data_IF_718535504276
#
_entry.id   IF_718535504276
#
_cell.length_a   1.000
_cell.length_b   1.000
_cell.length_c   1.000
_cell.angle_alpha   90.00
_cell.angle_beta   90.00
_cell.angle_gamma   90.00
#
_symmetry.space_group_name_H-M   'P 1'
#
loop_
_entity.id
_entity.type
_entity.pdbx_description
1 polymer ?
2 water ?
#
# COMPACT_ATOMS: atom_id res chain seq x y z
N UNK A 2 -44.05 -11.70 -0.64
CA UNK A 2 -43.85 -12.83 -1.58
C UNK A 2 -42.54 -12.74 -2.37
N UNK A 3 -41.46 -13.27 -1.79
CA UNK A 3 -40.17 -13.29 -2.46
C UNK A 3 -39.75 -14.73 -2.70
N UNK A 4 -39.42 -15.04 -3.94
CA UNK A 4 -39.03 -16.40 -4.32
C UNK A 4 -37.56 -16.71 -4.04
N UNK A 5 -37.21 -17.99 -3.89
CA UNK A 5 -35.80 -18.32 -3.64
C UNK A 5 -34.90 -17.82 -4.76
N UNK A 6 -35.35 -17.99 -6.00
CA UNK A 6 -34.57 -17.54 -7.12
C UNK A 6 -34.32 -16.03 -7.07
N UNK A 7 -35.31 -15.25 -6.61
CA UNK A 7 -35.14 -13.78 -6.49
C UNK A 7 -34.08 -13.53 -5.44
N UNK A 8 -34.24 -14.23 -4.33
CA UNK A 8 -33.30 -14.12 -3.23
C UNK A 8 -31.90 -14.57 -3.59
N UNK A 9 -31.79 -15.74 -4.24
CA UNK A 9 -30.50 -16.31 -4.63
C UNK A 9 -29.73 -15.33 -5.51
N UNK A 10 -30.46 -14.58 -6.33
CA UNK A 10 -29.82 -13.61 -7.19
C UNK A 10 -29.12 -12.57 -6.33
N UNK A 11 -29.77 -12.15 -5.24
CA UNK A 11 -29.13 -11.15 -4.41
C UNK A 11 -27.97 -11.77 -3.66
N UNK A 12 -28.09 -13.03 -3.22
CA UNK A 12 -26.98 -13.70 -2.52
C UNK A 12 -25.72 -13.80 -3.43
N UNK A 13 -25.90 -14.14 -4.71
CA UNK A 13 -24.76 -14.23 -5.61
C UNK A 13 -24.08 -12.88 -5.82
N UNK A 14 -24.86 -11.80 -5.88
CA UNK A 14 -24.28 -10.45 -6.02
C UNK A 14 -23.47 -10.17 -4.76
N UNK A 15 -24.07 -10.42 -3.60
CA UNK A 15 -23.34 -10.20 -2.34
C UNK A 15 -22.07 -11.07 -2.28
N UNK A 16 -22.12 -12.30 -2.75
CA UNK A 16 -20.91 -13.13 -2.77
C UNK A 16 -19.79 -12.48 -3.59
N UNK A 17 -20.10 -11.98 -4.78
CA UNK A 17 -19.08 -11.33 -5.61
C UNK A 17 -18.59 -10.02 -4.96
N UNK A 18 -19.49 -9.30 -4.32
CA UNK A 18 -19.06 -8.07 -3.68
C UNK A 18 -18.10 -8.38 -2.54
N UNK A 19 -18.40 -9.42 -1.77
CA UNK A 19 -17.54 -9.81 -0.65
C UNK A 19 -16.16 -10.15 -1.20
N UNK A 20 -16.11 -10.83 -2.34
CA UNK A 20 -14.80 -11.16 -2.94
C UNK A 20 -14.08 -9.85 -3.41
N UNK A 21 -14.81 -8.89 -3.98
CA UNK A 21 -14.18 -7.64 -4.40
C UNK A 21 -13.63 -6.92 -3.18
N UNK A 22 -14.40 -6.88 -2.09
CA UNK A 22 -13.95 -6.19 -0.86
C UNK A 22 -12.69 -6.83 -0.30
N UNK A 23 -12.58 -8.15 -0.42
CA UNK A 23 -11.37 -8.81 0.06
C UNK A 23 -10.17 -8.33 -0.74
N UNK A 24 -10.31 -8.33 -2.06
CA UNK A 24 -9.25 -7.88 -2.97
C UNK A 24 -8.87 -6.42 -2.74
N UNK A 25 -9.87 -5.57 -2.56
CA UNK A 25 -9.65 -4.14 -2.32
C UNK A 25 -8.87 -3.93 -1.03
N UNK A 26 -9.29 -4.60 0.04
CA UNK A 26 -8.57 -4.47 1.32
C UNK A 26 -7.10 -4.87 1.17
N UNK A 27 -6.84 -5.96 0.44
CA UNK A 27 -5.47 -6.42 0.22
C UNK A 27 -4.67 -5.40 -0.58
N UNK A 28 -5.33 -4.77 -1.54
CA UNK A 28 -4.68 -3.78 -2.39
C UNK A 28 -4.35 -2.50 -1.62
N UNK A 29 -5.30 -1.99 -0.84
CA UNK A 29 -5.05 -0.75 -0.10
C UNK A 29 -3.96 -0.99 0.93
N UNK A 30 -4.00 -2.16 1.57
CA UNK A 30 -3.02 -2.52 2.58
C UNK A 30 -1.61 -2.61 2.01
N UNK A 31 -1.49 -3.16 0.80
CA UNK A 31 -0.20 -3.29 0.13
C UNK A 31 0.34 -1.91 -0.25
N UNK A 32 -0.56 -0.98 -0.54
CA UNK A 32 -0.17 0.38 -0.90
C UNK A 32 0.46 1.01 0.34
N UNK A 33 -0.23 0.88 1.46
CA UNK A 33 0.23 1.42 2.73
C UNK A 33 1.55 0.81 3.21
N UNK A 34 1.75 -0.50 3.01
CA UNK A 34 3.02 -1.08 3.46
C UNK A 34 4.16 -0.66 2.53
N UNK A 35 3.85 -0.50 1.25
CA UNK A 35 4.85 -0.09 0.27
C UNK A 35 5.26 1.36 0.45
N UNK A 36 4.31 2.21 0.81
CA UNK A 36 4.60 3.62 1.02
C UNK A 36 5.51 3.83 2.23
N UNK A 37 5.46 2.90 3.17
CA UNK A 37 6.32 3.03 4.34
C UNK A 37 7.69 2.44 4.07
N UNK A 38 7.75 1.48 3.15
CA UNK A 38 9.04 0.90 2.80
C UNK A 38 9.78 2.00 2.04
N UNK A 39 9.03 2.77 1.26
CA UNK A 39 9.58 3.85 0.46
C UNK A 39 10.04 5.03 1.33
N UNK A 40 9.23 5.38 2.33
CA UNK A 40 9.55 6.45 3.26
C UNK A 40 10.81 6.15 4.09
N UNK A 41 10.95 4.90 4.51
CA UNK A 41 12.11 4.49 5.28
C UNK A 41 13.36 4.55 4.41
N UNK A 42 13.21 4.07 3.18
CA UNK A 42 14.32 4.04 2.24
C UNK A 42 14.80 5.45 1.92
N UNK A 43 13.85 6.39 1.93
CA UNK A 43 14.13 7.78 1.62
C UNK A 43 14.93 8.50 2.68
N UNK A 44 14.55 8.30 3.94
CA UNK A 44 15.25 8.94 5.04
C UNK A 44 16.67 8.44 5.11
N UNK A 45 16.86 7.15 4.85
CA UNK A 45 18.19 6.58 4.89
C UNK A 45 19.02 7.17 3.76
N UNK A 46 18.44 7.24 2.57
CA UNK A 46 19.14 7.80 1.42
C UNK A 46 19.59 9.26 1.67
N UNK A 47 18.69 10.09 2.19
CA UNK A 47 19.07 11.47 2.49
C UNK A 47 20.19 11.55 3.56
N UNK A 48 20.18 10.65 4.53
CA UNK A 48 21.23 10.66 5.55
C UNK A 48 22.56 10.22 4.91
N UNK A 49 22.55 9.13 4.17
CA UNK A 49 23.80 8.67 3.50
C UNK A 49 24.39 9.77 2.59
N UNK A 50 23.55 10.45 1.82
CA UNK A 50 24.05 11.51 0.94
C UNK A 50 24.44 12.69 1.83
N UNK A 51 23.73 12.86 2.93
CA UNK A 51 24.10 13.95 3.82
C UNK A 51 25.53 13.74 4.33
N UNK A 52 25.90 12.50 4.64
CA UNK A 52 27.24 12.22 5.15
C UNK A 52 28.32 12.42 4.09
N UNK A 53 27.99 12.14 2.83
CA UNK A 53 28.97 12.40 1.77
C UNK A 53 29.20 13.91 1.65
N UNK A 54 28.12 14.71 1.72
CA UNK A 54 28.23 16.17 1.62
C UNK A 54 29.06 16.77 2.80
N UNK A 55 28.93 16.17 3.99
CA UNK A 55 29.70 16.57 5.20
C UNK A 55 31.16 16.37 4.81
N UNK A 56 31.42 15.28 4.10
CA UNK A 56 32.80 14.98 3.67
C UNK A 56 33.35 15.97 2.65
N UNK A 57 32.50 16.44 1.75
CA UNK A 57 32.91 17.43 0.75
C UNK A 57 33.21 18.77 1.45
N UNK A 58 32.33 19.15 2.37
CA UNK A 58 32.55 20.38 3.14
C UNK A 58 33.91 20.29 3.89
N UNK A 59 34.17 19.19 4.59
CA UNK A 59 35.44 19.05 5.33
C UNK A 59 36.66 19.09 4.42
N UNK A 60 36.59 18.40 3.29
CA UNK A 60 37.73 18.42 2.37
C UNK A 60 37.91 19.80 1.73
N UNK A 61 36.83 20.44 1.35
CA UNK A 61 36.95 21.75 0.73
C UNK A 61 37.71 22.73 1.64
N UNK A 62 37.40 22.70 2.93
CA UNK A 62 38.06 23.59 3.89
C UNK A 62 39.44 23.18 4.41
N UNK A 63 39.70 21.88 4.54
CA UNK A 63 40.97 21.39 5.11
C UNK A 63 41.85 20.52 4.20
N UNK A 64 41.29 20.02 3.11
CA UNK A 64 42.07 19.18 2.21
C UNK A 64 43.30 19.89 1.67
#
# INVERSE_FOLDING_TARGET
MGVSYEEFQVLVRRVDRMEHSIGSIVSKIDAVIVKLEIMERAKLKRREVLGRLLDGVAEDERLG
#
